data_IF_723286048469
#
_entry.id   IF_723286048469
#
_cell.length_a   1.000
_cell.length_b   1.000
_cell.length_c   1.000
_cell.angle_alpha   90.00
_cell.angle_beta   90.00
_cell.angle_gamma   90.00
#
_symmetry.space_group_name_H-M   'P 1'
#
loop_
_entity.id
_entity.type
_entity.pdbx_description
1 polymer ?
#
# COMPACT_ATOMS: atom_id res chain seq x y z
N UNK A 1 4.78 14.57 28.64
CA UNK A 1 3.90 14.88 27.27
C UNK A 1 3.35 13.24 26.73
N UNK A 2 2.63 13.40 26.32
CA UNK A 2 2.10 12.20 25.14
C UNK A 2 2.28 12.06 23.79
N UNK A 3 2.78 10.89 23.95
CA UNK A 3 3.61 11.21 22.30
C UNK A 3 2.10 10.33 21.43
N UNK A 4 1.36 10.94 20.54
CA UNK A 4 0.30 10.04 19.65
C UNK A 4 0.72 9.22 18.26
N UNK A 5 0.90 8.25 18.44
CA UNK A 5 1.04 7.46 17.44
C UNK A 5 0.01 6.59 16.33
N UNK A 6 -0.28 6.94 15.24
CA UNK A 6 -1.14 6.99 14.65
C UNK A 6 -0.64 5.59 13.10
N UNK A 7 -1.25 4.03 13.45
CA UNK A 7 -0.72 3.24 12.70
C UNK A 7 -1.67 2.81 11.89
N UNK A 8 -1.52 2.39 10.66
CA UNK A 8 -2.68 1.85 9.88
C UNK A 8 -2.20 0.38 9.38
N UNK A 9 -3.03 -0.70 9.19
CA UNK A 9 -2.64 -1.98 8.44
C UNK A 9 -4.12 -1.83 7.24
N UNK A 10 -3.40 -2.19 6.04
CA UNK A 10 -3.88 -2.00 5.37
C UNK A 10 -3.59 -3.55 4.17
N UNK A 11 -4.78 -3.91 4.19
CA UNK A 11 -4.29 -4.93 2.85
C UNK A 11 -4.94 -4.64 2.17
N UNK A 12 -3.53 -4.57 0.58
CA UNK A 12 -3.72 -4.04 -0.78
C UNK A 12 -4.18 -5.18 -1.67
N UNK A 13 -5.26 -5.96 -1.67
CA UNK A 13 -5.43 -7.35 -2.10
C UNK A 13 -4.97 -7.01 -3.81
N UNK A 14 -4.85 -8.60 -3.73
CA UNK A 14 -4.18 -8.93 -5.05
C UNK A 14 -4.32 -7.85 -6.53
N UNK A 15 -3.25 -7.63 -7.55
CA UNK A 15 -3.91 -7.02 -8.45
C UNK A 15 -4.84 -8.01 -10.07
N UNK A 16 -6.18 -7.85 -9.79
CA UNK A 16 -7.27 -8.16 -10.27
C UNK A 16 -6.62 -8.42 -11.90
N UNK A 17 -7.31 -8.85 -13.07
CA UNK A 17 -6.98 -8.53 -14.13
C UNK A 17 -8.06 -7.42 -14.75
N UNK A 18 -7.69 -6.67 -15.53
CA UNK A 18 -8.29 -5.37 -15.42
C UNK A 18 -9.30 -5.04 -15.91
N UNK A 19 -10.41 -6.28 -16.41
CA UNK A 19 -11.68 -6.55 -16.82
C UNK A 19 -12.38 -6.74 -15.36
N UNK A 20 -11.68 -6.73 -14.18
CA UNK A 20 -12.22 -6.98 -13.05
C UNK A 20 -12.74 -6.12 -12.58
N UNK A 21 -14.15 -5.82 -12.22
CA UNK A 21 -14.27 -4.52 -11.13
C UNK A 21 -13.26 -3.75 -9.90
N UNK A 22 -12.69 -4.77 -9.72
CA UNK A 22 -11.65 -4.96 -7.93
C UNK A 22 -10.68 -4.25 -8.82
N UNK A 23 -9.49 -4.60 -10.12
CA UNK A 23 -8.42 -4.60 -10.64
C UNK A 23 -7.97 -3.50 -9.54
N UNK A 24 -6.40 -3.52 -9.83
CA UNK A 24 -6.08 -2.45 -8.91
C UNK A 24 -5.87 -0.88 -10.04
N UNK A 25 -6.10 -1.13 -11.42
CA UNK A 25 -6.15 0.25 -11.97
C UNK A 25 -7.10 1.19 -11.49
N UNK A 26 -8.63 0.48 -10.80
CA UNK A 26 -9.38 1.02 -10.71
C UNK A 26 -9.39 1.39 -9.65
N UNK A 27 -8.80 0.65 -8.28
CA UNK A 27 -8.61 1.32 -7.02
C UNK A 27 -7.52 2.13 -6.39
N UNK A 28 -6.46 2.02 -7.07
CA UNK A 28 -4.99 2.44 -6.92
C UNK A 28 -5.37 4.17 -6.16
N UNK A 29 -6.14 4.93 -6.79
CA UNK A 29 -6.44 6.13 -6.09
C UNK A 29 -7.38 6.40 -5.13
N UNK A 30 -8.30 5.27 -5.10
CA UNK A 30 -8.89 5.54 -4.13
C UNK A 30 -8.01 4.77 -2.63
N UNK A 31 -7.42 3.69 -2.92
CA UNK A 31 -6.30 3.52 -1.68
C UNK A 31 -5.65 4.72 -1.20
N UNK A 32 -5.07 5.30 -2.67
CA UNK A 32 -4.08 6.81 -2.02
C UNK A 32 -4.87 7.58 -0.99
N UNK A 33 -6.56 7.74 -1.59
CA UNK A 33 -6.93 9.25 -1.03
C UNK A 33 -7.25 8.20 0.58
N UNK A 34 -7.29 7.09 0.59
CA UNK A 34 -7.87 6.47 1.88
C UNK A 34 -6.38 6.63 3.18
N UNK A 35 -5.28 6.65 2.68
CA UNK A 35 -3.80 6.23 3.43
C UNK A 35 -3.68 7.92 3.98
N UNK A 36 -3.99 8.84 2.67
CA UNK A 36 -3.65 10.28 2.92
C UNK A 36 -4.76 10.94 3.63
N UNK A 37 -5.82 10.53 3.59
CA UNK A 37 -7.23 10.93 4.86
C UNK A 37 -6.61 10.44 5.75
N UNK A 38 -6.46 9.42 6.27
CA UNK A 38 -6.26 8.85 7.70
C UNK A 38 -4.77 9.32 8.41
N UNK A 39 -3.83 9.83 7.24
CA UNK A 39 -2.29 10.43 7.64
C UNK A 39 -1.74 9.52 8.73
N UNK A 40 -1.54 8.03 8.84
CA UNK A 40 -0.84 7.61 9.23
C UNK A 40 0.60 7.71 9.69
N UNK A 41 1.27 7.81 10.90
CA UNK A 41 2.61 7.46 11.00
C UNK A 41 3.23 6.40 10.59
N UNK A 42 2.64 5.19 10.49
CA UNK A 42 3.00 3.72 10.57
C UNK A 42 1.73 2.96 9.36
N UNK A 43 2.88 2.69 7.89
CA UNK A 43 1.59 2.25 7.47
C UNK A 43 2.27 0.83 7.22
N UNK A 44 1.09 -0.62 7.26
CA UNK A 44 2.01 -2.05 7.26
C UNK A 44 0.87 -2.28 5.90
N UNK A 45 1.24 -2.41 4.58
CA UNK A 45 0.44 -2.98 4.02
C UNK A 45 0.85 -4.56 3.78
N UNK A 46 -0.50 -4.85 3.24
CA UNK A 46 -0.08 -6.66 2.76
C UNK A 46 -0.45 -6.90 1.79
N UNK A 47 -0.59 -7.64 0.91
CA UNK A 47 -0.58 -8.43 -0.52
C UNK A 47 -0.03 -7.25 -1.71
N UNK A 48 0.80 -6.47 -1.18
CA UNK A 48 1.09 -5.31 -1.98
C UNK A 48 2.12 -5.78 -2.88
N UNK A 49 1.87 -6.03 -4.01
CA UNK A 49 2.46 -6.44 -5.41
C UNK A 49 3.58 -5.05 -5.68
N UNK A 50 5.06 -5.04 -6.78
CA UNK A 50 5.66 -4.13 -6.18
C UNK A 50 5.46 -2.83 -7.45
N UNK A 51 4.49 -3.43 -8.50
CA UNK A 51 3.98 -2.35 -9.08
C UNK A 51 2.97 -1.41 -8.15
N UNK A 52 2.33 -1.85 -7.28
CA UNK A 52 1.29 -1.22 -6.09
C UNK A 52 2.22 -0.43 -5.23
N UNK A 53 3.16 -0.91 -4.62
CA UNK A 53 3.89 -0.24 -3.66
C UNK A 53 4.50 0.98 -4.16
N UNK A 54 5.09 0.80 -5.63
CA UNK A 54 5.76 1.82 -6.41
C UNK A 54 4.66 2.80 -6.49
N UNK A 55 3.54 2.89 -6.85
CA UNK A 55 2.75 3.75 -7.57
C UNK A 55 2.05 4.68 -6.12
N UNK A 56 2.40 3.93 -4.88
CA UNK A 56 1.70 4.40 -3.49
C UNK A 56 3.31 5.24 -2.72
N UNK A 57 4.05 5.12 -3.08
CA UNK A 57 5.34 5.48 -2.99
C UNK A 57 5.45 6.84 -3.87
N UNK A 58 5.37 6.65 -4.83
CA UNK A 58 5.01 8.00 -5.52
C UNK A 58 3.85 8.98 -5.11
N UNK A 59 3.02 8.64 -4.11
CA UNK A 59 1.96 9.67 -4.01
C UNK A 59 2.06 9.71 -2.54
N UNK A 60 2.92 9.40 -2.13
CA UNK A 60 3.34 9.38 -0.24
C UNK A 60 4.72 9.71 -0.05
N UNK A 61 5.45 10.62 -0.36
CA UNK A 61 6.72 11.22 -0.47
C UNK A 61 7.26 11.40 0.96
N UNK A 62 6.65 11.31 1.91
CA UNK A 62 7.26 11.54 3.29
C UNK A 62 7.14 9.75 4.30
N UNK A 63 6.76 8.88 3.31
CA UNK A 63 6.52 7.93 4.20
C UNK A 63 7.91 7.28 3.54
N UNK A 64 8.70 6.54 4.53
CA UNK A 64 10.45 5.77 4.16
C UNK A 64 9.55 4.41 4.23
N UNK A 65 9.59 3.72 3.40
CA UNK A 65 9.46 2.37 2.57
C UNK A 65 10.11 1.31 3.44
N UNK A 66 9.88 0.21 4.39
CA UNK A 66 10.47 -0.74 4.54
C UNK A 66 10.50 -2.10 4.62
N UNK A 67 10.48 -2.68 3.59
CA UNK A 67 10.19 -3.79 3.30
C UNK A 67 10.93 -5.21 3.51
N UNK A 68 10.12 -5.79 4.57
CA UNK A 68 10.97 -7.22 4.54
C UNK A 68 9.97 -8.44 3.81
N UNK A 69 10.47 -9.05 2.98
CA UNK A 69 9.93 -10.46 2.06
C UNK A 69 10.17 -11.32 2.53
N UNK A 70 9.19 -11.83 3.73
CA UNK A 70 8.99 -13.13 3.78
C UNK A 70 8.30 -14.26 2.56
N UNK A 71 8.93 -15.07 2.04
CA UNK A 71 8.52 -16.27 1.21
C UNK A 71 8.02 -16.61 0.31
N UNK A 72 7.93 -15.65 -1.32
CA UNK A 72 7.51 -16.76 -1.89
C UNK A 72 8.46 -15.77 -3.30
N UNK A 73 9.40 -16.36 -3.76
CA UNK A 73 9.77 -16.53 -5.26
C UNK A 73 9.64 -15.54 -6.17
N UNK A 74 11.16 -14.71 -6.60
CA UNK A 74 11.61 -13.78 -7.84
C UNK A 74 11.34 -15.48 -8.72
N UNK A 75 10.67 -15.06 -9.08
CA UNK A 75 10.80 -15.98 -10.72
C UNK A 75 11.12 -14.84 -11.89
N UNK A 76 12.01 -14.98 -12.66
CA UNK A 76 12.71 -13.72 -13.92
C UNK A 76 11.61 -13.42 -14.58
#
# INVERSE_FOLDING_TARGET
MSVSLSVMSFNLHDDLPEESPNSWLKRKDLCLTVITSYSPIVLCTQQGVKSQLDYLQQGLPGIIEFSLIYGSLIST
#
